data_IF_475776616339
#
_entry.id   IF_475776616339
#
_cell.length_a   1.000
_cell.length_b   1.000
_cell.length_c   1.000
_cell.angle_alpha   90.00
_cell.angle_beta   90.00
_cell.angle_gamma   90.00
#
_symmetry.space_group_name_H-M   'P 1'
#
loop_
_entity.id
_entity.type
_entity.pdbx_description
1 polymer ?
#
# COMPACT_ATOMS: atom_id res chain seq x y z
N UNK A 1 4.42 4.10 -5.98
CA UNK A 1 3.15 4.81 -6.50
C UNK A 1 1.90 5.66 -5.79
N UNK A 2 0.83 6.44 -6.37
CA UNK A 2 -0.27 6.34 -5.31
C UNK A 2 -1.20 5.47 -5.98
N UNK A 3 -2.04 5.03 -4.63
CA UNK A 3 -3.33 3.75 -5.12
C UNK A 3 -4.20 4.38 -3.88
N UNK A 4 -5.67 4.62 -4.32
CA UNK A 4 -6.79 5.71 -3.39
C UNK A 4 -6.58 6.53 -2.82
N UNK A 5 -5.13 7.44 -2.48
CA UNK A 5 -4.76 8.66 -1.78
C UNK A 5 -3.72 8.49 -1.19
N UNK A 6 -3.20 6.76 -0.81
CA UNK A 6 -2.12 6.39 -0.17
C UNK A 6 -0.96 5.70 -1.14
N UNK A 7 0.19 6.32 -0.70
CA UNK A 7 1.45 6.00 -1.18
C UNK A 7 1.81 4.51 -0.82
N UNK A 8 2.11 3.89 -2.09
CA UNK A 8 2.48 2.47 -1.94
C UNK A 8 3.63 2.11 -2.85
N UNK A 9 4.57 1.44 -1.92
CA UNK A 9 6.55 1.39 -2.80
C UNK A 9 6.00 -0.37 -3.55
N UNK A 10 5.40 -0.09 -4.27
CA UNK A 10 6.01 -1.07 -5.91
C UNK A 10 5.31 -0.23 -7.45
N UNK A 11 6.28 -1.20 -8.04
CA UNK A 11 5.94 -1.06 -9.41
C UNK A 11 4.29 -1.27 -9.86
N UNK A 12 3.63 -0.64 -11.18
CA UNK A 12 2.33 -1.16 -11.78
C UNK A 12 2.11 -2.61 -12.07
N UNK A 13 3.20 -3.05 -13.02
CA UNK A 13 3.53 -4.17 -12.83
C UNK A 13 3.42 -4.78 -11.66
N UNK A 14 3.84 -4.98 -10.47
CA UNK A 14 4.36 -5.77 -9.07
C UNK A 14 2.51 -5.86 -8.82
N UNK A 15 2.16 -4.29 -8.41
CA UNK A 15 0.89 -4.62 -8.33
C UNK A 15 -0.33 -5.31 -9.14
N UNK A 16 -0.27 -5.08 -10.49
CA UNK A 16 -1.47 -6.49 -11.42
C UNK A 16 -1.04 -7.61 -10.90
N UNK A 17 0.54 -7.74 -10.95
CA UNK A 17 0.99 -9.28 -10.47
C UNK A 17 0.06 -9.54 -8.71
N UNK A 18 0.25 -9.31 -8.03
CA UNK A 18 -0.08 -8.98 -7.26
C UNK A 18 -1.97 -9.21 -7.20
N UNK A 19 -2.11 -8.39 -7.32
CA UNK A 19 -4.27 -8.03 -7.71
C UNK A 19 -4.49 -9.80 -8.46
N UNK A 20 -3.76 -9.87 -9.48
CA UNK A 20 -4.23 -11.55 -10.18
C UNK A 20 -3.97 -12.44 -9.31
N UNK A 21 -3.23 -12.59 -8.92
CA UNK A 21 -2.51 -13.73 -8.11
C UNK A 21 -3.67 -13.99 -6.58
N UNK A 22 -4.33 -13.17 -6.15
CA UNK A 22 -5.52 -12.83 -5.57
C UNK A 22 -6.55 -14.13 -5.63
N UNK A 23 -6.93 -15.33 -5.39
CA UNK A 23 -8.02 -15.77 -5.71
C UNK A 23 -9.61 -15.65 -4.81
N UNK A 24 -10.43 -15.07 -5.64
CA UNK A 24 -11.24 -14.91 -5.17
C UNK A 24 -12.80 -15.86 -5.49
N UNK A 25 -13.25 -16.31 -4.64
CA UNK A 25 -14.54 -17.15 -4.55
C UNK A 25 -15.70 -16.86 -4.04
N UNK A 26 -16.45 -16.88 -4.18
CA UNK A 26 -17.98 -16.79 -2.97
C UNK A 26 -19.03 -17.79 -3.88
N UNK A 27 -19.96 -18.28 -2.85
CA UNK A 27 -20.97 -18.93 -2.79
C UNK A 27 -21.98 -17.96 -2.49
N UNK A 28 -23.18 -17.83 -2.57
CA UNK A 28 -24.68 -17.62 -2.17
C UNK A 28 -25.68 -18.46 -1.97
N UNK A 29 -26.30 -18.12 0.01
CA UNK A 29 -27.22 -19.49 0.01
C UNK A 29 -28.47 -18.95 0.41
N UNK A 30 -29.56 -19.11 0.46
CA UNK A 30 -30.35 -19.01 1.42
C UNK A 30 -30.41 -19.90 2.95
N UNK A 31 -31.11 -19.08 3.73
CA UNK A 31 -31.05 -19.05 5.48
C UNK A 31 -31.73 -20.33 5.66
N UNK A 32 -32.34 -20.69 4.76
CA UNK A 32 -33.07 -22.28 4.80
C UNK A 32 -31.80 -23.27 4.21
N UNK A 33 -31.28 -23.05 3.78
CA UNK A 33 -29.87 -24.40 3.51
C UNK A 33 -29.04 -24.11 4.86
N UNK A 34 -28.33 -25.63 4.88
CA UNK A 34 -27.41 -26.14 6.53
C UNK A 34 -26.16 -25.27 5.27
N UNK A 35 -24.98 -24.70 6.08
CA UNK A 35 -23.72 -24.60 6.08
C UNK A 35 -22.80 -25.31 6.73
N UNK A 36 -21.91 -26.10 6.53
CA UNK A 36 -20.99 -26.90 7.05
C UNK A 36 -21.89 -27.65 8.24
N UNK A 37 -23.09 -28.27 7.99
CA UNK A 37 -23.88 -29.20 9.35
C UNK A 37 -24.40 -27.92 10.00
N UNK A 38 -24.63 -26.75 10.19
CA UNK A 38 -25.55 -25.73 10.72
C UNK A 38 -26.43 -24.48 10.15
N UNK A 39 -27.02 -24.59 10.77
CA UNK A 39 -28.05 -23.53 10.25
C UNK A 39 -27.92 -22.25 10.39
N UNK A 40 -27.74 -21.35 9.51
CA UNK A 40 -27.54 -20.32 9.80
C UNK A 40 -28.53 -18.63 9.99
N UNK A 41 -28.66 -18.41 11.57
CA UNK A 41 -29.41 -17.21 11.54
C UNK A 41 -29.92 -16.25 10.74
N UNK A 42 -31.07 -15.80 10.27
CA UNK A 42 -31.38 -14.81 9.11
C UNK A 42 -32.02 -13.62 10.10
N UNK A 43 -31.10 -13.03 10.57
CA UNK A 43 -31.54 -11.59 11.44
C UNK A 43 -32.30 -10.39 10.76
N UNK A 44 -32.68 -10.55 9.08
CA UNK A 44 -33.66 -9.63 8.39
C UNK A 44 -35.48 -10.26 8.54
N UNK A 45 -35.55 -11.18 9.12
CA UNK A 45 -36.95 -11.53 9.05
C UNK A 45 -37.90 -11.95 7.94
N UNK A 46 -36.91 -11.09 7.09
CA UNK A 46 -37.26 -11.87 5.44
C UNK A 46 -37.30 -13.27 4.71
N UNK A 47 -37.71 -14.41 4.30
CA UNK A 47 -37.37 -15.41 3.78
C UNK A 47 -36.81 -14.71 2.39
N UNK A 48 -37.16 -14.02 1.68
CA UNK A 48 -35.80 -13.73 0.19
C UNK A 48 -34.82 -13.81 0.60
N UNK A 49 -34.02 -13.21 1.79
CA UNK A 49 -33.12 -12.82 2.19
C UNK A 49 -32.22 -14.05 2.18
N UNK A 50 -30.62 -13.53 1.87
CA UNK A 50 -29.61 -14.30 1.45
C UNK A 50 -28.46 -14.15 2.14
N UNK A 51 -27.51 -15.04 2.46
CA UNK A 51 -26.39 -15.06 2.96
C UNK A 51 -24.72 -15.40 1.55
N UNK A 52 -23.91 -14.42 2.15
CA UNK A 52 -23.10 -15.26 1.01
C UNK A 52 -21.24 -15.86 1.93
N UNK A 53 -20.62 -16.56 1.54
CA UNK A 53 -19.39 -16.72 2.22
C UNK A 53 -18.82 -16.50 0.92
N UNK A 54 -17.64 -15.74 1.36
CA UNK A 54 -16.70 -15.09 0.39
C UNK A 54 -15.05 -15.40 0.92
N UNK A 55 -14.42 -15.94 0.05
CA UNK A 55 -13.29 -15.78 -0.02
C UNK A 55 -12.52 -15.19 -0.89
N UNK A 56 -11.27 -14.32 -0.39
CA UNK A 56 -10.05 -13.48 -0.88
C UNK A 56 -9.08 -13.83 -0.25
N UNK A 57 -8.07 -14.56 -1.40
CA UNK A 57 -6.96 -15.32 -0.62
C UNK A 57 -6.72 -16.39 0.39
N UNK A 58 -6.29 -16.47 1.54
CA UNK A 58 -6.49 -17.57 2.60
C UNK A 58 -7.65 -17.08 3.09
N UNK A 59 -8.22 -15.49 3.46
CA UNK A 59 -9.31 -14.73 4.03
C UNK A 59 -10.73 -15.36 3.66
N UNK A 60 -11.47 -16.15 4.91
CA UNK A 60 -12.88 -16.59 4.43
C UNK A 60 -14.04 -15.42 5.15
N UNK A 61 -15.09 -15.30 4.72
CA UNK A 61 -16.23 -14.62 5.33
C UNK A 61 -17.30 -15.03 5.23
N UNK A 62 -18.25 -14.81 6.28
CA UNK A 62 -19.50 -15.40 6.20
C UNK A 62 -20.50 -14.18 6.15
N UNK A 63 -21.08 -13.65 5.52
CA UNK A 63 -21.77 -12.20 5.54
C UNK A 63 -23.36 -12.28 5.57
N UNK A 64 -24.25 -12.19 6.49
CA UNK A 64 -25.92 -12.42 6.21
C UNK A 64 -26.22 -10.85 6.16
N UNK A 65 -25.37 -10.00 6.11
CA UNK A 65 -25.85 -8.32 5.70
C UNK A 65 -24.76 -7.50 4.66
N UNK A 66 -24.88 -6.57 4.15
CA UNK A 66 -23.96 -5.74 3.61
C UNK A 66 -23.32 -4.86 4.51
N UNK A 67 -21.82 -5.49 4.72
CA UNK A 67 -20.89 -4.82 5.57
C UNK A 67 -19.93 -3.57 5.67
N UNK A 68 -20.46 -3.02 4.56
CA UNK A 68 -19.78 -1.36 4.40
C UNK A 68 -20.81 -0.39 3.88
N UNK A 69 -21.99 -0.92 4.22
CA UNK A 69 -23.36 0.01 4.44
C UNK A 69 -23.57 0.35 5.76
N UNK A 70 -24.27 1.70 5.86
CA UNK A 70 -24.56 2.23 7.07
C UNK A 70 -25.98 1.77 7.75
N UNK A 71 -26.13 1.13 8.70
CA UNK A 71 -27.09 0.45 9.25
C UNK A 71 -27.20 -1.42 8.68
N UNK A 72 -28.60 -1.70 9.05
CA UNK A 72 -28.96 -3.09 8.28
C UNK A 72 -29.36 -3.41 6.85
N UNK A 73 -28.66 -3.61 6.37
CA UNK A 73 -29.18 -3.96 4.65
C UNK A 73 -29.23 -5.24 4.31
N UNK A 74 -30.27 -5.32 4.03
CA UNK A 74 -30.69 -7.15 3.79
C UNK A 74 -29.72 -7.27 2.21
N UNK A 75 -29.59 -8.70 2.61
CA UNK A 75 -28.71 -9.36 0.72
C UNK A 75 -30.10 -9.82 0.53
N UNK A 76 -30.25 -9.38 -0.92
CA UNK A 76 -31.44 -10.49 -1.66
C UNK A 76 -30.76 -10.50 -3.01
N UNK A 77 -31.61 -11.66 -3.67
CA UNK A 77 -31.04 -12.16 -5.28
C UNK A 77 -30.30 -10.31 -5.85
N UNK A 78 -31.27 -9.52 -5.80
CA UNK A 78 -31.39 -7.95 -6.85
C UNK A 78 -30.07 -7.54 -6.07
N UNK A 79 -28.87 -7.55 -5.35
CA UNK A 79 -28.34 -6.74 -4.81
C UNK A 79 -26.81 -7.51 -4.14
N UNK A 80 -27.53 -8.98 -4.15
CA UNK A 80 -25.89 -9.79 -3.62
C UNK A 80 -24.87 -9.52 -4.41
N UNK A 81 -24.47 -9.98 -5.55
CA UNK A 81 -23.33 -9.95 -6.44
C UNK A 81 -23.10 -8.26 -6.58
N UNK A 82 -23.46 -7.45 -5.92
CA UNK A 82 -23.07 -6.21 -5.83
C UNK A 82 -22.18 -5.94 -4.43
N UNK A 83 -22.78 -6.49 -3.84
CA UNK A 83 -22.13 -6.26 -2.66
C UNK A 83 -21.26 -7.25 -2.49
N UNK A 84 -21.31 -8.58 -2.86
CA UNK A 84 -19.91 -9.71 -2.95
C UNK A 84 -18.93 -8.59 -3.59
N UNK A 85 -19.24 -8.14 -4.36
CA UNK A 85 -18.19 -7.33 -5.32
C UNK A 85 -17.52 -6.12 -4.70
N UNK A 86 -18.57 -5.61 -3.70
CA UNK A 86 -17.73 -4.34 -3.09
C UNK A 86 -17.14 -5.08 -1.98
N UNK A 87 -17.51 -6.02 -1.17
CA UNK A 87 -16.86 -6.56 -0.32
C UNK A 87 -15.33 -7.25 -0.42
N UNK A 88 -15.30 -7.17 -1.88
CA UNK A 88 -14.01 -8.10 -2.76
C UNK A 88 -13.02 -7.39 -2.72
N UNK A 89 -13.58 -5.73 -3.59
CA UNK A 89 -12.99 -5.05 -3.76
C UNK A 89 -12.25 -4.20 -2.42
N UNK A 90 -13.09 -3.82 -1.48
CA UNK A 90 -12.24 -3.66 -0.16
C UNK A 90 -11.45 -4.46 0.74
N UNK A 91 -11.48 -5.78 0.80
CA UNK A 91 -10.82 -6.66 0.85
C UNK A 91 -9.04 -6.70 0.07
N UNK A 92 -9.37 -6.88 -1.01
CA UNK A 92 -8.42 -6.50 -1.78
C UNK A 92 -7.46 -4.93 -1.35
N UNK A 93 -8.74 -3.96 -1.51
CA UNK A 93 -7.17 -2.23 -1.37
C UNK A 93 -6.60 -2.70 0.10
N UNK A 94 -7.33 -3.55 1.15
CA UNK A 94 -6.83 -3.41 2.15
C UNK A 94 -5.54 -4.62 2.17
N UNK A 95 -5.13 -5.82 1.62
CA UNK A 95 -4.71 -6.46 1.50
C UNK A 95 -3.43 -5.65 0.13
N UNK A 96 -3.61 -4.98 -0.20
CA UNK A 96 -2.72 -3.83 -1.10
C UNK A 96 -1.68 -3.18 -0.22
N UNK A 97 -2.62 -2.09 0.28
CA UNK A 97 -2.26 -1.33 1.29
C UNK A 97 -1.20 -2.12 2.37
N UNK A 98 -1.86 -3.17 2.85
CA UNK A 98 -0.97 -3.95 4.10
C UNK A 98 0.49 -3.90 3.73
N UNK A 99 0.66 -4.42 2.21
CA UNK A 99 1.53 -5.28 1.49
C UNK A 99 2.32 -3.96 0.93
N UNK A 100 2.21 -3.15 0.46
CA UNK A 100 2.62 -2.09 -0.05
C UNK A 100 2.87 -0.42 0.58
N UNK A 101 2.14 -0.37 1.45
CA UNK A 101 1.97 1.23 1.92
C UNK A 101 3.22 1.50 2.50
N UNK A 102 3.83 2.41 2.46
CA UNK A 102 4.46 3.00 2.96
C UNK A 102 4.73 3.57 4.27
N UNK A 103 5.20 3.27 5.76
CA UNK A 103 4.85 3.76 6.90
C UNK A 103 5.69 4.88 6.79
N UNK A 104 4.88 6.27 7.47
CA UNK A 104 5.63 6.91 7.94
C UNK A 104 6.78 7.30 8.35
N UNK A 105 7.13 6.32 9.21
CA UNK A 105 8.55 6.07 9.73
C UNK A 105 9.72 5.66 8.62
N UNK A 106 9.46 4.47 7.90
CA UNK A 106 10.25 4.16 7.04
C UNK A 106 10.58 5.13 5.79
N UNK A 107 9.35 5.95 5.32
CA UNK A 107 9.71 7.19 4.42
C UNK A 107 10.39 8.10 5.40
N UNK A 108 10.76 8.41 6.49
CA UNK A 108 11.38 9.45 7.36
C UNK A 108 12.83 8.86 7.84
N UNK A 109 13.22 7.37 8.15
CA UNK A 109 14.52 7.07 7.90
C UNK A 109 14.91 7.05 6.20
N UNK A 110 14.24 6.82 5.48
CA UNK A 110 14.45 7.07 3.74
C UNK A 110 15.31 8.60 3.91
N UNK A 111 14.42 9.51 4.01
CA UNK A 111 14.71 10.23 3.75
C UNK A 111 16.27 11.02 4.96
N UNK A 112 16.27 10.46 6.01
CA UNK A 112 17.69 10.43 6.72
C UNK A 112 18.91 9.80 6.21
N UNK A 113 18.65 8.91 5.69
CA UNK A 113 19.64 8.42 5.09
C UNK A 113 19.92 9.00 3.75
N UNK A 114 19.23 9.10 2.68
CA UNK A 114 19.48 10.29 1.74
C UNK A 114 20.15 11.97 2.21
N UNK A 115 19.69 12.19 3.56
CA UNK A 115 20.16 13.45 4.23
C UNK A 115 21.68 13.53 4.63
N UNK A 116 21.78 12.24 5.26
CA UNK A 116 23.06 11.90 5.39
C UNK A 116 24.46 11.17 4.61
N UNK A 117 23.98 10.97 3.21
CA UNK A 117 24.34 10.68 1.71
C UNK A 117 24.90 11.66 1.67
N UNK A 118 23.97 12.77 1.01
CA UNK A 118 24.32 14.40 0.71
C UNK A 118 25.08 15.20 2.01
N UNK A 119 24.52 15.02 2.96
CA UNK A 119 26.06 15.85 3.34
C UNK A 119 27.29 14.98 3.57
N UNK A 120 27.77 13.81 3.71
CA UNK A 120 29.26 13.63 3.24
C UNK A 120 29.36 13.94 1.85
N UNK A 121 28.66 13.79 0.74
CA UNK A 121 29.18 14.54 -0.73
C UNK A 121 29.34 16.01 -0.62
N UNK A 122 28.89 16.70 0.06
CA UNK A 122 29.27 17.94 0.41
C UNK A 122 29.94 18.42 1.01
N UNK A 123 30.70 17.67 1.90
CA UNK A 123 31.71 17.61 3.13
C UNK A 123 33.04 17.11 1.59
N UNK A 124 32.86 16.32 1.25
CA UNK A 124 34.21 15.55 0.23
C UNK A 124 34.07 16.79 -0.75
N UNK A 125 32.91 17.46 -1.08
CA UNK A 125 33.26 18.58 -2.38
C UNK A 125 33.97 19.84 -1.48
N UNK A 126 33.46 20.19 -0.49
CA UNK A 126 34.41 21.35 0.36
C UNK A 126 35.54 21.26 0.68
N UNK A 127 36.23 19.97 1.00
CA UNK A 127 37.54 19.02 1.12
C UNK A 127 37.98 19.66 -0.37
N UNK A 128 37.95 19.43 -1.40
CA UNK A 128 38.58 19.41 -2.61
C UNK A 128 38.46 21.05 -2.87
N UNK A 129 37.37 21.90 -2.58
CA UNK A 129 37.35 22.98 -3.12
C UNK A 129 38.18 23.77 -2.25
N UNK A 130 38.78 23.33 -0.90
CA UNK A 130 39.88 24.10 0.08
C UNK A 130 41.05 23.66 -0.49
N UNK A 131 41.64 22.20 -0.95
CA UNK A 131 42.35 21.99 -1.55
C UNK A 131 43.07 22.64 -2.91
N UNK A 132 42.21 22.94 -3.78
CA UNK A 132 42.23 23.85 -5.24
C UNK A 132 42.62 25.08 -4.70
N UNK A 133 41.62 25.60 -3.48
CA UNK A 133 42.65 27.00 -2.83
C UNK A 133 43.67 27.39 -2.69
N UNK A 134 44.32 26.81 -1.44
CA UNK A 134 45.62 25.98 -0.90
C UNK A 134 46.25 26.42 -2.21
N UNK A 135 46.03 25.30 -3.05
CA UNK A 135 47.19 25.07 -4.06
C UNK A 135 47.64 26.26 -5.42
N UNK A 136 45.95 26.81 -5.31
CA UNK A 136 46.12 28.21 -6.10
C UNK A 136 46.65 29.30 -5.10
N UNK A 137 47.10 29.46 -3.91
CA UNK A 137 47.75 30.31 -2.87
C UNK A 137 49.13 29.86 -2.85
N UNK A 138 50.05 28.88 -3.18
CA UNK A 138 51.12 28.69 -3.21
C UNK A 138 51.30 29.05 -4.72
N UNK A 139 50.73 28.76 -5.95
CA UNK A 139 51.57 29.03 -7.21
C UNK A 139 51.65 30.71 -7.11
N UNK A 140 50.52 31.50 -6.70
CA UNK A 140 50.57 33.00 -6.66
C UNK A 140 52.07 33.10 -5.94
N UNK A 141 52.09 32.87 -4.76
CA UNK A 141 53.27 32.95 -3.95
C UNK A 141 54.39 33.15 -4.33
N UNK A 142 54.71 31.79 -5.30
CA UNK A 142 55.71 31.53 -6.00
C UNK A 142 55.85 32.19 -7.34
N UNK A 143 55.03 32.79 -7.79
CA UNK A 143 54.94 33.53 -8.97
C UNK A 143 55.48 34.89 -8.24
N UNK A 144 55.09 35.32 -7.30
CA UNK A 144 55.31 36.67 -6.69
C UNK A 144 56.60 36.87 -6.17
N UNK A 145 57.63 36.19 -5.76
CA UNK A 145 58.48 35.66 -5.36
C UNK A 145 59.54 35.54 -6.76
N UNK A 146 59.51 35.09 -7.93
CA UNK A 146 60.13 35.44 -9.23
C UNK A 146 59.86 36.78 -10.06
N UNK A 147 59.28 37.08 -9.55
CA UNK A 147 58.92 38.80 -10.16
C UNK A 147 59.70 39.60 -9.64
N UNK A 148 60.48 39.41 -8.94
CA UNK A 148 61.24 40.29 -8.00
C UNK A 148 63.11 40.51 -7.91
N UNK A 149 62.96 40.26 -9.52
CA UNK A 149 64.13 39.78 -9.74
C UNK A 149 64.80 40.53 -11.11
#
# INVERSE_FOLDING_TARGET
>A
MIYKNTKINCTQEELDEFINNISIKYEIRGFDEDFNGHKIENPTGDPAAKYYVLQVGDRVYLQPHAPYQQGFIAIKEVNVHKIVNEHAEKIIDEMIINNFAISPEGELQSLRRLTSELMFSLAEKDFETRSIKQGQANIMLIMAKNDIK
#
